data_IF_213782409097
#
_entry.id   IF_213782409097
#
_cell.length_a   1.000
_cell.length_b   1.000
_cell.length_c   1.000
_cell.angle_alpha   90.00
_cell.angle_beta   90.00
_cell.angle_gamma   90.00
#
_symmetry.space_group_name_H-M   'P 1'
#
loop_
_entity.id
_entity.type
_entity.pdbx_description
1 polymer ?
#
# COMPACT_ATOMS: atom_id res chain seq x y z
N UNK A 1 -25.39 -27.58 12.07
CA UNK A 1 -25.76 -27.35 10.43
C UNK A 1 -25.42 -25.99 9.90
N UNK A 2 -24.69 -24.72 10.49
CA UNK A 2 -24.66 -23.83 10.48
C UNK A 2 -23.22 -23.50 9.46
N UNK A 3 -21.83 -24.31 10.44
CA UNK A 3 -20.64 -24.42 10.22
C UNK A 3 -20.84 -25.11 8.90
N UNK A 4 -21.45 -26.26 8.58
CA UNK A 4 -21.28 -26.84 7.15
C UNK A 4 -21.66 -25.91 5.93
N UNK A 5 -22.47 -25.40 5.97
CA UNK A 5 -23.18 -23.70 5.03
C UNK A 5 -22.34 -22.82 4.83
N UNK A 6 -20.94 -22.59 5.74
CA UNK A 6 -20.16 -21.50 5.72
C UNK A 6 -18.91 -21.94 5.02
N UNK A 7 -18.38 -23.37 5.07
CA UNK A 7 -17.52 -24.06 4.35
C UNK A 7 -17.97 -23.86 2.91
N UNK A 8 -18.98 -24.13 2.62
CA UNK A 8 -19.79 -24.29 1.27
C UNK A 8 -19.52 -22.83 0.44
N UNK A 9 -20.03 -22.00 0.76
CA UNK A 9 -19.41 -20.64 0.87
C UNK A 9 -18.09 -20.54 0.61
N UNK A 10 -17.34 -20.19 1.21
CA UNK A 10 -15.62 -20.21 1.06
C UNK A 10 -14.86 -21.22 -0.13
N UNK A 11 -15.76 -22.38 -0.24
CA UNK A 11 -15.05 -23.16 -1.17
C UNK A 11 -15.52 -22.78 -2.74
N UNK A 12 -17.34 -22.03 -3.15
CA UNK A 12 -17.84 -21.34 -4.06
C UNK A 12 -17.20 -19.75 -3.98
N UNK A 13 -16.47 -19.42 -3.07
CA UNK A 13 -15.77 -18.08 -3.57
C UNK A 13 -14.16 -18.37 -3.43
N UNK A 14 -13.41 -19.83 -3.26
CA UNK A 14 -12.23 -19.88 -4.09
C UNK A 14 -12.59 -20.32 -5.17
N UNK A 15 -13.43 -21.27 -5.97
CA UNK A 15 -13.28 -20.86 -7.01
C UNK A 15 -13.45 -20.06 -8.02
N UNK A 16 -14.29 -18.87 -7.55
CA UNK A 16 -14.62 -17.67 -8.30
C UNK A 16 -13.30 -16.85 -8.35
N UNK A 17 -12.55 -16.80 -7.01
CA UNK A 17 -11.27 -15.86 -7.02
C UNK A 17 -10.09 -16.44 -7.72
N UNK A 18 -10.09 -17.80 -8.48
CA UNK A 18 -9.62 -18.90 -9.49
C UNK A 18 -9.66 -18.64 -11.08
N UNK A 19 -11.51 -17.97 -10.93
CA UNK A 19 -11.91 -18.11 -12.31
C UNK A 19 -11.21 -16.60 -13.10
N UNK A 20 -10.51 -16.78 -14.25
CA UNK A 20 -10.01 -15.98 -14.91
C UNK A 20 -11.04 -15.24 -16.05
N UNK A 21 -12.06 -16.09 -16.24
CA UNK A 21 -13.16 -14.88 -16.63
C UNK A 21 -14.00 -14.38 -15.74
N UNK A 22 -13.63 -13.91 -14.75
CA UNK A 22 -14.12 -12.86 -13.88
C UNK A 22 -13.55 -11.82 -14.14
N UNK A 23 -13.92 -10.63 -13.60
CA UNK A 23 -13.39 -9.25 -14.09
C UNK A 23 -12.66 -8.93 -12.41
N UNK A 24 -11.75 -8.00 -11.96
CA UNK A 24 -10.63 -8.16 -11.01
C UNK A 24 -12.01 -7.43 -10.17
N UNK A 25 -12.73 -6.88 -9.85
CA UNK A 25 -13.38 -6.24 -8.60
C UNK A 25 -14.50 -7.63 -8.52
N UNK A 26 -14.99 -8.26 -8.91
CA UNK A 26 -15.45 -9.46 -8.62
C UNK A 26 -14.82 -10.85 -8.14
N UNK A 27 -13.22 -10.82 -8.52
CA UNK A 27 -12.66 -11.88 -7.66
C UNK A 27 -11.89 -10.64 -6.53
N UNK A 28 -11.88 -9.71 -6.11
CA UNK A 28 -11.60 -9.15 -4.97
C UNK A 28 -12.85 -9.28 -3.93
N UNK A 29 -14.05 -8.52 -4.02
CA UNK A 29 -14.99 -9.13 -3.21
C UNK A 29 -15.33 -10.65 -3.07
N UNK A 30 -14.77 -11.82 -3.60
CA UNK A 30 -14.53 -12.65 -3.08
C UNK A 30 -13.03 -13.38 -2.25
N UNK A 31 -12.13 -12.74 -2.79
CA UNK A 31 -11.32 -12.83 -2.01
C UNK A 31 -11.49 -12.02 -0.18
N UNK A 32 -12.22 -10.84 -0.48
CA UNK A 32 -12.63 -10.07 1.00
C UNK A 32 -13.67 -10.72 1.88
N UNK A 33 -14.98 -12.14 0.76
CA UNK A 33 -15.57 -13.35 1.85
C UNK A 33 -14.69 -14.01 2.00
N UNK A 34 -13.54 -14.61 1.17
CA UNK A 34 -12.75 -15.87 1.98
C UNK A 34 -12.37 -15.25 3.46
N UNK A 35 -11.41 -13.76 3.41
CA UNK A 35 -10.88 -13.47 4.26
C UNK A 35 -11.41 -13.33 5.34
N UNK A 36 -12.60 -13.18 5.52
CA UNK A 36 -14.12 -12.54 6.29
C UNK A 36 -14.11 -14.36 7.13
N UNK A 37 -14.12 -15.32 6.71
CA UNK A 37 -14.36 -16.29 7.17
C UNK A 37 -13.33 -17.50 7.55
N UNK A 38 -12.27 -17.49 6.85
CA UNK A 38 -11.11 -18.58 7.11
C UNK A 38 -10.33 -17.72 8.50
N UNK A 39 -9.95 -18.68 8.74
CA UNK A 39 -8.67 -18.52 10.11
C UNK A 39 -7.59 -18.07 9.75
N UNK A 40 -6.11 -17.99 10.29
CA UNK A 40 -5.37 -17.18 9.54
C UNK A 40 -4.43 -18.47 8.82
N UNK A 41 -4.64 -19.56 9.38
CA UNK A 41 -3.89 -20.53 8.61
C UNK A 41 -4.47 -21.47 6.92
N UNK A 42 -6.09 -21.14 6.95
CA UNK A 42 -6.50 -21.14 6.16
C UNK A 42 -5.93 -19.89 5.06
N UNK A 43 -6.04 -18.53 5.59
CA UNK A 43 -5.71 -17.64 4.78
C UNK A 43 -3.99 -17.82 4.29
N UNK A 44 -3.51 -18.17 4.90
CA UNK A 44 -2.31 -18.21 4.99
C UNK A 44 -1.72 -19.30 3.79
N UNK A 45 -2.16 -20.39 3.75
CA UNK A 45 -2.77 -21.32 2.95
C UNK A 45 -3.16 -21.17 1.33
N UNK A 46 -3.99 -20.27 1.21
CA UNK A 46 -4.57 -19.43 0.28
C UNK A 46 -3.60 -18.88 -0.50
N UNK A 47 -3.16 -17.88 0.61
CA UNK A 47 -2.07 -16.92 -0.23
C UNK A 47 -0.85 -17.68 -0.68
N UNK A 48 -0.48 -18.81 -0.01
CA UNK A 48 0.92 -19.69 -0.66
C UNK A 48 0.54 -20.52 -2.17
N UNK A 49 -0.85 -20.82 -1.81
CA UNK A 49 -1.13 -21.05 -3.07
C UNK A 49 -1.51 -20.05 -4.65
N UNK A 50 -1.76 -19.20 -3.99
CA UNK A 50 -2.04 -18.38 -5.25
C UNK A 50 -1.28 -17.17 -5.02
N UNK A 51 -0.67 -16.73 -4.51
CA UNK A 51 0.09 -15.30 -4.33
C UNK A 51 0.26 -14.28 -5.65
N UNK A 52 0.52 -14.94 -6.81
CA UNK A 52 0.79 -14.11 -7.97
C UNK A 52 -0.92 -13.48 -8.21
N UNK A 53 -2.17 -14.14 -8.36
CA UNK A 53 -3.04 -13.98 -8.63
C UNK A 53 -3.51 -12.94 -7.69
N UNK A 54 -3.62 -13.02 -6.27
CA UNK A 54 -4.03 -12.23 -5.28
C UNK A 54 -3.69 -10.99 -5.16
N UNK A 55 -2.14 -10.84 -5.52
CA UNK A 55 -1.26 -9.71 -5.47
C UNK A 55 -1.98 -9.33 -7.10
N UNK A 56 -2.17 -9.96 -8.29
CA UNK A 56 -2.62 -9.28 -9.43
C UNK A 56 -4.06 -8.43 -9.47
N UNK A 57 -4.38 -9.06 -8.21
CA UNK A 57 -5.96 -8.60 -8.19
C UNK A 57 -5.73 -7.54 -7.11
N UNK A 58 -5.16 -7.30 -5.99
CA UNK A 58 -5.23 -6.61 -5.25
C UNK A 58 -4.53 -5.21 -6.35
N UNK A 59 -3.77 -5.35 -7.13
CA UNK A 59 -2.78 -4.35 -8.06
C UNK A 59 -3.69 -3.39 -8.08
N UNK A 60 -4.75 -4.16 -9.51
CA UNK A 60 -5.22 -4.07 -10.42
C UNK A 60 -6.42 -3.00 -9.69
N UNK A 61 -7.36 -3.64 -8.47
CA UNK A 61 -7.89 -2.83 -7.43
C UNK A 61 -7.15 -1.58 -6.77
N UNK A 62 -6.14 -1.62 -6.81
CA UNK A 62 -5.64 -0.58 -6.04
C UNK A 62 -5.20 0.83 -7.26
N UNK A 63 -5.18 0.20 -8.60
CA UNK A 63 -5.30 1.35 -10.11
C UNK A 63 -6.27 1.98 -9.92
N UNK A 64 -7.19 1.11 -9.48
CA UNK A 64 -9.09 1.54 -9.97
C UNK A 64 -9.44 2.29 -9.16
N UNK A 65 -9.29 1.99 -7.25
CA UNK A 65 -9.20 3.09 -6.72
C UNK A 65 -8.90 4.36 -6.67
N UNK A 66 -7.56 4.46 -6.91
CA UNK A 66 -6.36 5.39 -7.29
C UNK A 66 -7.36 6.40 -8.39
N UNK A 67 -7.80 5.86 -9.67
CA UNK A 67 -8.18 6.55 -10.30
C UNK A 67 -9.83 7.05 -10.29
N UNK A 68 -10.07 6.18 -9.64
CA UNK A 68 -11.52 6.58 -8.73
C UNK A 68 -11.47 8.33 -8.18
N UNK A 69 -10.14 8.16 -7.35
CA UNK A 69 -9.90 8.95 -5.88
C UNK A 69 -9.11 10.39 -6.48
N UNK A 70 -8.82 10.07 -7.65
CA UNK A 70 -8.08 11.08 -8.46
C UNK A 70 -9.04 11.75 -9.25
N UNK A 71 -10.21 11.52 -10.12
CA UNK A 71 -11.26 12.02 -10.47
C UNK A 71 -11.88 12.89 -9.73
N UNK A 72 -12.55 11.62 -8.49
CA UNK A 72 -13.55 12.54 -7.69
C UNK A 72 -13.53 11.87 -6.10
N UNK A 73 -12.76 13.02 -5.11
CA UNK A 73 -12.72 12.18 -3.95
C UNK A 73 -14.62 12.18 -2.93
N UNK A 74 -14.77 10.66 -2.96
CA UNK A 74 -15.88 10.58 -2.29
C UNK A 74 -16.10 9.37 -1.07
N UNK A 75 -17.00 9.28 -0.43
CA UNK A 75 -16.82 8.51 0.92
C UNK A 75 -16.41 7.24 0.67
N UNK A 76 -16.99 6.95 -0.40
CA UNK A 76 -17.50 5.42 -1.29
C UNK A 76 -16.17 4.66 -2.00
N UNK A 77 -15.35 5.88 -2.14
CA UNK A 77 -14.05 5.93 -3.24
C UNK A 77 -12.90 5.96 -2.26
N UNK A 78 -12.93 6.35 -1.23
CA UNK A 78 -12.39 5.92 0.20
C UNK A 78 -12.71 4.60 0.73
N UNK A 79 -14.06 4.42 1.11
CA UNK A 79 -13.81 2.85 1.67
C UNK A 79 -13.66 1.60 0.51
N UNK A 80 -13.32 1.81 -0.75
CA UNK A 80 -12.82 1.05 -1.55
C UNK A 80 -10.97 1.28 -1.25
N UNK A 81 -10.64 2.37 -0.94
CA UNK A 81 -9.37 2.67 -1.36
C UNK A 81 -8.67 1.69 0.01
N UNK A 82 -9.73 1.80 1.51
CA UNK A 82 -9.86 0.91 2.29
C UNK A 82 -9.46 -0.34 2.29
N UNK A 83 -10.54 -1.07 1.90
CA UNK A 83 -10.58 -2.45 1.29
C UNK A 83 -9.81 -3.02 0.66
N UNK A 84 -8.94 -2.02 -0.40
CA UNK A 84 -7.32 -2.69 -0.70
C UNK A 84 -6.29 -2.47 0.20
N UNK A 85 -6.64 -1.50 0.60
CA UNK A 85 -5.18 -1.42 1.57
C UNK A 85 -5.34 -2.95 2.85
N UNK A 86 -6.29 -2.82 3.11
CA UNK A 86 -6.55 -3.82 4.00
C UNK A 86 -5.84 -5.76 3.57
N UNK A 87 -6.25 -5.44 2.00
CA UNK A 87 -5.38 -6.46 1.18
C UNK A 87 -3.81 -6.28 1.31
N UNK A 88 -3.68 -5.24 1.23
CA UNK A 88 -2.19 -4.90 1.12
C UNK A 88 -1.64 -5.52 2.33
N UNK A 89 -2.05 -5.53 3.36
CA UNK A 89 -1.91 -5.26 5.31
C UNK A 89 -1.67 -6.74 4.99
N UNK A 90 -2.84 -7.69 4.74
CA UNK A 90 -2.62 -9.18 4.92
C UNK A 90 -1.53 -9.45 3.89
N UNK A 91 -1.29 -9.39 2.61
CA UNK A 91 0.01 -9.55 1.48
C UNK A 91 1.04 -9.22 2.47
N UNK A 92 1.71 -7.84 2.83
CA UNK A 92 3.15 -7.91 3.69
C UNK A 92 2.99 -9.11 4.77
N UNK A 93 1.77 -9.35 5.40
CA UNK A 93 1.68 -10.16 6.64
C UNK A 93 1.86 -11.72 6.66
N UNK A 94 1.46 -12.18 5.84
CA UNK A 94 0.77 -13.51 5.48
C UNK A 94 1.73 -13.97 4.32
N UNK A 95 2.58 -13.49 3.73
CA UNK A 95 3.61 -13.80 2.18
C UNK A 95 5.24 -13.08 3.03
N UNK A 96 5.78 -12.63 3.78
CA UNK A 96 6.90 -12.02 4.20
C UNK A 96 7.95 -12.90 3.63
N UNK A 97 8.21 -14.12 3.13
CA UNK A 97 9.02 -14.86 2.73
C UNK A 97 9.27 -14.83 1.38
N UNK A 98 7.90 -14.20 0.51
CA UNK A 98 8.50 -13.63 -1.13
C UNK A 98 8.58 -12.36 -0.76
N UNK A 99 8.27 -11.49 -0.06
CA UNK A 99 8.33 -10.06 0.05
C UNK A 99 9.78 -9.57 0.15
N UNK A 100 10.71 -10.52 1.47
CA UNK A 100 11.68 -10.27 1.55
C UNK A 100 12.90 -10.89 0.62
N UNK A 101 11.85 -11.59 -0.80
CA UNK A 101 13.47 -12.05 -1.20
C UNK A 101 13.05 -10.76 -2.70
N UNK A 102 12.50 -9.50 -2.44
CA UNK A 102 12.35 -8.91 -3.14
C UNK A 102 11.13 -8.90 -4.20
N UNK A 103 10.13 -10.15 -4.12
CA UNK A 103 9.03 -10.18 -4.94
C UNK A 103 8.41 -9.23 -5.55
N UNK A 104 8.36 -8.90 -6.75
CA UNK A 104 7.22 -7.54 -6.96
C UNK A 104 7.38 -6.29 -6.24
N UNK A 105 8.63 -6.14 -5.53
CA UNK A 105 9.57 -5.14 -4.70
C UNK A 105 9.45 -3.38 -5.69
N UNK A 106 9.54 -3.29 -7.12
CA UNK A 106 9.36 -2.41 -7.46
C UNK A 106 7.97 -1.59 -7.72
N UNK A 107 7.54 -2.62 -7.64
CA UNK A 107 5.54 -2.19 -7.87
C UNK A 107 4.97 -2.65 -6.30
N UNK A 108 5.59 -2.54 -5.26
CA UNK A 108 5.56 -1.86 -4.25
C UNK A 108 5.76 -0.83 -3.51
N UNK A 109 7.12 -0.66 -4.27
CA UNK A 109 7.32 0.54 -4.31
C UNK A 109 6.87 1.82 -4.81
N UNK A 110 6.48 1.57 -5.50
CA UNK A 110 6.01 2.35 -6.29
C UNK A 110 4.22 2.72 -5.88
N UNK A 111 3.58 1.56 -5.27
CA UNK A 111 2.44 1.73 -4.01
C UNK A 111 2.74 2.34 -3.48
N UNK A 112 3.47 2.09 -2.18
CA UNK A 112 3.97 3.03 -0.82
C UNK A 112 4.30 4.24 -1.38
N UNK A 113 5.21 4.54 -2.36
CA UNK A 113 5.37 5.99 -2.53
C UNK A 113 4.27 6.82 -3.08
N UNK A 114 3.10 6.11 -3.79
CA UNK A 114 1.96 6.98 -4.09
C UNK A 114 0.97 7.40 -2.88
N UNK A 115 1.24 6.65 -2.07
CA UNK A 115 0.47 6.52 -0.58
C UNK A 115 1.28 7.34 0.33
N UNK A 116 2.76 7.55 0.16
CA UNK A 116 3.49 8.34 1.34
C UNK A 116 3.41 9.98 0.32
N UNK A 117 3.05 9.75 -0.70
CA UNK A 117 3.06 11.20 -1.55
C UNK A 117 2.95 12.66 -0.62
N UNK A 118 3.78 13.63 -0.87
CA UNK A 118 3.49 14.69 0.41
C UNK A 118 2.22 15.48 0.26
N UNK A 119 1.71 15.23 -1.25
CA UNK A 119 0.47 15.79 -1.66
C UNK A 119 -0.87 15.23 -1.27
N UNK A 120 -0.51 14.11 -0.42
CA UNK A 120 -2.01 13.40 0.03
C UNK A 120 -2.18 14.37 1.00
N UNK A 121 -3.56 13.87 1.70
CA UNK A 121 -4.07 14.01 2.88
C UNK A 121 -3.30 12.97 3.70
N UNK A 122 -3.40 14.17 4.82
CA UNK A 122 -2.01 13.59 5.98
C UNK A 122 -2.33 12.59 6.78
N UNK A 123 -3.94 12.67 6.83
CA UNK A 123 -4.47 11.41 7.16
C UNK A 123 -4.32 9.70 6.17
N UNK A 124 -3.84 9.41 5.18
CA UNK A 124 -4.01 9.13 4.36
C UNK A 124 -2.04 8.64 4.50
N UNK A 125 -1.33 9.37 4.35
CA UNK A 125 -0.06 9.53 4.29
C UNK A 125 0.43 8.93 6.12
N UNK A 126 -0.16 9.32 7.19
CA UNK A 126 0.00 9.07 8.69
C UNK A 126 -0.63 7.65 8.67
N UNK A 127 -1.48 6.82 7.83
CA UNK A 127 -1.67 5.26 7.66
C UNK A 127 -0.62 4.71 6.66
N UNK A 128 -0.18 5.44 5.63
CA UNK A 128 0.54 4.82 4.81
C UNK A 128 2.01 4.39 5.44
N UNK A 129 2.45 5.04 6.53
CA UNK A 129 3.57 4.82 7.18
C UNK A 129 3.26 3.46 7.69
N UNK A 130 2.51 2.93 8.29
CA UNK A 130 2.33 1.75 9.23
C UNK A 130 2.86 0.71 7.77
N UNK A 131 2.26 1.00 6.55
CA UNK A 131 2.46 0.04 5.42
C UNK A 131 3.68 0.17 5.15
N UNK A 132 4.36 1.37 5.31
CA UNK A 132 5.60 1.19 4.86
C UNK A 132 6.59 0.71 5.42
N UNK A 133 6.34 0.47 6.54
CA UNK A 133 7.28 -0.11 8.07
C UNK A 133 7.18 -1.72 8.30
N UNK A 134 6.09 -1.82 7.67
CA UNK A 134 5.39 -3.46 7.58
C UNK A 134 6.39 -4.23 6.41
N UNK A 135 6.34 -3.50 5.30
CA UNK A 135 7.01 -3.79 4.34
C UNK A 135 8.52 -4.34 4.65
N UNK A 136 9.54 -2.46 4.58
CA UNK A 136 10.49 -2.01 5.01
C UNK A 136 11.33 -3.05 6.22
N UNK A 137 10.42 -3.72 7.35
CA UNK A 137 10.79 -4.84 8.36
C UNK A 137 11.17 -6.37 7.52
N UNK A 138 10.40 -6.51 6.75
CA UNK A 138 10.19 -7.40 5.92
C UNK A 138 11.25 -8.00 5.06
N UNK A 139 11.73 -6.92 4.49
CA UNK A 139 12.43 -6.55 3.62
C UNK A 139 14.53 -6.87 4.14
N UNK A 140 14.05 -5.79 5.43
CA UNK A 140 15.39 -5.74 6.10
C UNK A 140 16.56 -5.79 5.28
N UNK A 141 17.75 -6.39 5.41
CA UNK A 141 18.60 -6.28 4.78
C UNK A 141 18.81 -6.30 3.66
N UNK A 142 17.49 -7.43 2.83
CA UNK A 142 17.47 -7.08 1.07
C UNK A 142 16.26 -5.68 1.02
N UNK A 143 16.55 -4.64 1.69
CA UNK A 143 15.70 -3.53 1.16
C UNK A 143 16.90 -2.85 0.38
N UNK A 144 16.66 -2.67 -0.98
CA UNK A 144 17.03 -1.52 -1.98
C UNK A 144 17.82 0.24 -1.62
N UNK A 145 18.51 0.75 -2.00
CA UNK A 145 19.13 1.61 -1.65
C UNK A 145 18.01 3.06 -1.32
N UNK A 146 16.92 2.90 -2.66
CA UNK A 146 15.58 3.49 -2.96
C UNK A 146 15.22 3.75 -1.64
N UNK A 147 14.63 2.65 -1.22
CA UNK A 147 13.46 2.29 -0.06
C UNK A 147 14.08 2.95 1.01
N UNK A 148 15.78 2.91 1.53
CA UNK A 148 16.29 3.21 2.61
C UNK A 148 16.36 5.01 2.37
N UNK A 149 15.91 5.79 1.33
CA UNK A 149 16.00 6.95 1.26
C UNK A 149 14.26 7.52 1.41
N UNK A 150 13.55 6.34 1.15
CA UNK A 150 12.29 6.57 1.78
C UNK A 150 11.76 6.76 2.88
N UNK A 151 12.63 5.62 3.94
CA UNK A 151 12.57 5.33 5.17
C UNK A 151 12.71 6.56 5.28
N UNK A 152 14.25 7.58 4.96
CA UNK A 152 15.15 8.60 5.37
C UNK A 152 13.96 10.05 5.83
N UNK A 153 13.26 9.87 4.87
CA UNK A 153 12.49 10.56 4.45
C UNK A 153 10.76 10.62 4.68
N UNK A 154 10.50 9.70 5.47
CA UNK A 154 8.57 9.66 5.90
C UNK A 154 8.71 11.05 6.74
N UNK A 155 9.18 11.35 7.52
CA UNK A 155 9.13 12.42 8.36
C UNK A 155 8.99 13.90 7.30
N UNK A 156 8.59 14.77 7.19
CA UNK A 156 8.44 16.01 6.59
C UNK A 156 10.08 17.14 6.99
N UNK A 157 10.77 17.41 6.11
CA UNK A 157 11.87 18.18 6.73
C UNK A 157 13.05 17.30 7.07
N UNK A 158 12.72 16.00 7.25
CA UNK A 158 14.25 15.26 6.91
C UNK A 158 15.13 15.02 5.37
N UNK A 159 16.40 14.57 4.81
CA UNK A 159 16.63 14.81 4.01
C UNK A 159 17.00 13.13 3.59
N UNK A 160 17.23 12.77 2.57
CA UNK A 160 17.93 11.46 1.88
C UNK A 160 19.71 11.29 2.21
N UNK A 161 20.14 10.54 3.02
CA UNK A 161 21.37 10.72 3.16
C UNK A 161 22.51 10.13 1.48
N UNK A 162 21.39 9.34 0.87
CA UNK A 162 21.55 8.85 -0.69
C UNK A 162 21.42 9.98 -1.50
N UNK A 163 23.24 10.63 -2.25
CA UNK A 163 22.78 11.18 -3.42
C UNK A 163 21.75 11.20 -4.50
N UNK A 164 21.78 9.83 -5.37
CA UNK A 164 20.95 9.63 -6.17
C UNK A 164 19.43 9.42 -6.17
N UNK A 165 19.52 8.86 -4.44
CA UNK A 165 17.46 8.75 -4.05
C UNK A 165 17.47 9.92 -3.01
N UNK A 166 16.34 10.71 -3.73
CA UNK A 166 16.18 12.00 -2.90
C UNK A 166 15.05 11.46 -1.92
N UNK A 167 14.35 10.73 -2.08
CA UNK A 167 13.58 10.12 -1.22
C UNK A 167 11.94 10.79 -1.44
N UNK A 168 11.21 10.96 -0.53
CA UNK A 168 9.82 11.65 -0.71
C UNK A 168 10.08 13.10 -1.21
N UNK A 169 11.28 13.65 -0.43
CA UNK A 169 11.66 14.86 -0.64
C UNK A 169 11.70 15.93 -2.23
N UNK A 170 11.99 14.73 -3.36
CA UNK A 170 11.99 15.01 -5.18
C UNK A 170 10.26 15.23 -5.11
N UNK A 171 9.76 14.65 -4.47
CA UNK A 171 7.98 14.75 -4.67
C UNK A 171 7.63 16.25 -4.32
N UNK A 172 7.94 16.29 -3.01
CA UNK A 172 7.63 17.39 -2.38
C UNK A 172 7.60 18.87 -3.40
N UNK A 173 9.09 18.57 -3.84
CA UNK A 173 9.45 20.14 -4.78
C UNK A 173 8.45 19.95 -6.01
N UNK A 174 8.23 19.13 -6.71
CA UNK A 174 7.03 18.75 -8.17
C UNK A 174 6.16 19.31 -7.61
N UNK A 175 5.27 18.92 -6.41
CA UNK A 175 4.01 20.27 -5.76
C UNK A 175 4.00 21.41 -5.89
N UNK A 176 5.24 22.21 -6.11
CA UNK A 176 5.36 23.74 -5.81
C UNK A 176 5.85 24.08 -6.98
N UNK A 177 6.24 23.82 -8.04
CA UNK A 177 7.25 24.23 -8.86
C UNK A 177 5.68 24.42 -10.08
N UNK A 178 5.65 25.76 -10.16
CA UNK A 178 5.35 25.90 -11.47
C UNK A 178 6.10 25.88 -12.87
N UNK A 179 5.54 25.14 -13.63
CA UNK A 179 5.85 24.78 -15.42
C UNK A 179 7.78 24.83 -15.53
N UNK A 180 8.34 24.56 -15.97
CA UNK A 180 9.25 24.50 -16.66
C UNK A 180 10.92 24.09 -16.25
N UNK A 181 10.91 23.18 -15.99
CA UNK A 181 12.18 21.84 -17.19
C UNK A 181 11.56 20.54 -17.45
N UNK A 182 10.85 20.15 -18.02
CA UNK A 182 10.76 18.68 -18.55
C UNK A 182 12.22 18.53 -19.25
N UNK A 183 12.79 18.28 -18.75
CA UNK A 183 14.21 16.96 -18.61
C UNK A 183 14.09 15.54 -19.56
N UNK A 184 12.90 15.20 -19.47
CA UNK A 184 12.94 13.29 -20.11
C UNK A 184 11.96 13.38 -21.21
N UNK A 185 12.62 14.10 -22.17
CA UNK A 185 11.82 13.84 -23.39
C UNK A 185 12.48 12.61 -24.53
N UNK A 186 12.42 11.68 -23.48
CA UNK A 186 13.20 10.36 -24.20
C UNK A 186 11.42 9.47 -24.45
N UNK A 187 11.43 8.85 -25.82
CA UNK A 187 9.98 8.20 -26.12
C UNK A 187 9.23 7.02 -24.86
N UNK A 188 10.32 6.83 -23.99
CA UNK A 188 9.79 5.86 -22.49
C UNK A 188 10.52 7.04 -21.44
N UNK A 189 9.51 7.78 -20.95
CA UNK A 189 9.48 8.49 -19.85
C UNK A 189 8.78 7.57 -18.84
N UNK A 190 9.33 7.51 -17.72
CA UNK A 190 8.69 6.87 -16.27
C UNK A 190 7.51 7.71 -15.59
N UNK A 191 6.31 6.77 -15.86
CA UNK A 191 5.19 7.31 -15.51
C UNK A 191 5.46 8.05 -14.11
N UNK A 192 4.98 9.39 -13.77
CA UNK A 192 4.98 10.47 -12.87
C UNK A 192 4.05 9.65 -11.62
N UNK A 193 4.87 9.79 -10.60
CA UNK A 193 3.96 9.37 -9.27
C UNK A 193 3.57 10.83 -8.90
N UNK A 194 2.12 10.36 -8.82
CA UNK A 194 1.45 11.61 -8.16
C UNK A 194 0.90 11.27 -7.15
N UNK A 195 0.20 12.46 -6.05
CA UNK A 195 -0.82 11.47 -4.79
C UNK A 195 -1.91 10.90 -5.29
N UNK A 196 -2.72 10.15 -4.32
CA UNK A 196 -3.47 9.23 -5.15
C UNK A 196 -4.88 10.26 -4.37
N UNK A 197 -4.77 11.16 -3.60
CA UNK A 197 -5.82 11.97 -3.11
C UNK A 197 -5.37 13.47 -2.05
N UNK A 198 -5.97 14.52 -2.65
CA UNK A 198 -5.13 15.51 -1.77
C UNK A 198 -6.05 15.63 -0.74
N UNK A 199 -6.07 16.59 0.56
CA UNK A 199 -6.52 17.15 1.88
C UNK A 199 -7.81 17.94 0.94
N UNK A 200 -8.57 17.76 1.75
CA UNK A 200 -10.36 18.15 1.49
C UNK A 200 -10.45 19.58 2.37
N UNK A 201 -11.19 20.19 1.48
CA UNK A 201 -11.77 21.39 2.21
C UNK A 201 -12.65 21.18 3.41
N UNK A 202 -12.01 21.88 5.03
CA UNK A 202 -12.21 21.71 5.60
C UNK A 202 -11.13 20.70 6.98
N UNK A 203 -10.54 20.35 5.68
CA UNK A 203 -9.51 19.51 6.69
C UNK A 203 -8.29 20.45 7.35
N UNK A 204 -8.45 20.22 8.44
CA UNK A 204 -7.32 21.26 9.52
C UNK A 204 -6.21 20.31 9.15
N UNK A 205 -4.99 20.96 8.61
CA UNK A 205 -3.39 20.41 8.89
C UNK A 205 -3.16 20.48 10.38
N UNK A 206 -1.86 19.51 10.14
CA UNK A 206 -1.45 19.49 11.89
C UNK A 206 -0.32 20.71 12.32
N UNK A 207 -0.90 21.26 13.20
CA UNK A 207 0.18 22.70 13.86
C UNK A 207 1.62 22.26 13.47
N UNK A 208 2.39 20.77 13.90
CA UNK A 208 3.44 20.69 13.79
C UNK A 208 3.58 19.87 13.06
N UNK A 209 4.11 19.59 11.30
CA UNK A 209 3.34 18.33 10.86
C UNK A 209 4.61 17.76 11.34
N UNK A 210 6.01 18.08 11.51
CA UNK A 210 7.01 17.37 12.14
C UNK A 210 6.55 16.07 13.05
N UNK A 211 6.46 17.00 13.96
CA UNK A 211 6.17 16.36 15.15
C UNK A 211 4.65 15.04 15.17
N UNK A 212 3.76 15.48 14.16
CA UNK A 212 3.15 14.56 13.48
C UNK A 212 3.15 13.26 13.12
N UNK A 213 4.19 13.44 12.38
CA UNK A 213 4.93 12.30 11.28
C UNK A 213 5.66 11.44 12.25
N UNK A 214 6.67 12.45 13.18
CA UNK A 214 6.91 11.19 14.13
C UNK A 214 6.49 10.64 15.13
N UNK A 215 5.58 11.43 15.70
CA UNK A 215 4.43 10.38 16.76
C UNK A 215 4.15 8.96 16.11
N UNK A 216 3.59 9.40 15.27
CA UNK A 216 3.20 8.26 13.48
C UNK A 216 4.07 7.49 13.71
N UNK A 217 5.56 7.46 13.03
CA UNK A 217 6.59 6.64 12.96
C UNK A 217 7.11 5.56 14.57
N UNK A 218 7.03 6.35 15.29
CA UNK A 218 7.50 5.44 17.04
C UNK A 218 6.38 4.86 17.05
N UNK A 219 4.85 5.44 16.71
CA UNK A 219 3.72 4.50 17.51
C UNK A 219 3.79 3.17 16.56
N UNK A 220 3.95 3.59 15.11
CA UNK A 220 4.16 2.09 14.36
C UNK A 220 5.29 1.43 14.14
N UNK A 221 6.42 2.13 14.54
CA UNK A 221 7.59 1.15 14.69
C UNK A 221 7.46 0.12 16.16
N UNK A 222 6.92 0.65 16.72
CA UNK A 222 6.05 -0.48 17.77
C UNK A 222 4.69 -1.38 17.71
N UNK A 223 4.26 -0.90 17.03
CA UNK A 223 2.78 -1.62 16.52
C UNK A 223 3.33 -2.35 15.58
N UNK A 224 4.36 -2.39 14.81
CA UNK A 224 4.16 -3.62 13.44
C UNK A 224 5.88 -4.61 14.18
N UNK A 225 6.43 -4.31 15.23
CA UNK A 225 7.26 -5.17 15.82
C UNK A 225 6.15 -6.05 16.88
N UNK A 226 5.51 -5.83 17.11
CA UNK A 226 4.06 -6.84 17.58
C UNK A 226 3.89 -7.68 16.87
N UNK A 227 3.22 -7.27 15.41
CA UNK A 227 2.54 -7.73 14.79
C UNK A 227 2.68 -9.18 13.94
N UNK A 228 4.51 -8.52 13.44
CA UNK A 228 4.93 -10.22 13.54
C UNK A 228 5.10 -10.87 14.40
N UNK A 229 5.52 -10.63 16.05
CA UNK A 229 5.33 -11.62 16.64
C UNK A 229 4.45 -12.63 17.25
N UNK A 230 2.90 -11.50 16.85
CA UNK A 230 1.85 -12.95 17.33
C UNK A 230 1.26 -13.55 16.32
N UNK A 231 2.37 -13.63 14.27
CA UNK A 231 1.56 -14.23 13.95
C UNK A 231 2.74 -15.32 13.57
N UNK A 232 3.99 -15.63 14.06
CA UNK A 232 4.91 -16.98 14.38
C UNK A 232 4.85 -17.89 15.25
#
# INVERSE_FOLDING_TARGET
>A
MFSKKLHADVKKSTQKLQDCKKDSATRFKHLRIILEHVDNEEAKALFEANYSHIYYIFYDNFINAETNLRQKVHKAHREELEAVLAILDKLLIIIPELVSRRWQCHSLTRIITKLLHPGNSYKLRKEAIKYFLLWYQVLGENSPDEVHALFATLVPGFTSPFSDYPGLCALAASSTAAVFHDTHHGPVCAVELLPVYPPQSGEKQPDDPIRFFIDALLEYMVYQVCSFNFLR
#
